data_IF_129934183121
#
_entry.id   IF_129934183121
#
_cell.length_a   1.000
_cell.length_b   1.000
_cell.length_c   1.000
_cell.angle_alpha   90.00
_cell.angle_beta   90.00
_cell.angle_gamma   90.00
#
_symmetry.space_group_name_H-M   'P 1'
#
loop_
_entity.id
_entity.type
_entity.pdbx_description
1 polymer ?
#
# COMPACT_ATOMS: atom_id res chain seq x y z
N UNK A 1 -18.09 8.87 4.28
CA UNK A 1 -17.66 7.11 3.61
C UNK A 1 -18.58 7.17 2.15
N UNK A 2 -17.29 7.48 1.09
CA UNK A 2 -18.43 6.93 -0.30
C UNK A 2 -18.29 5.74 -0.38
N UNK A 3 -19.70 5.94 -1.53
CA UNK A 3 -20.41 4.18 -1.96
C UNK A 3 -20.16 4.19 -3.43
N UNK A 4 -19.70 3.15 -4.17
CA UNK A 4 -19.82 2.75 -5.64
C UNK A 4 -20.18 1.28 -5.90
N UNK A 5 -20.81 1.01 -6.59
CA UNK A 5 -21.31 -0.06 -7.16
C UNK A 5 -20.19 -0.05 -8.52
N UNK A 6 -18.64 -1.35 -9.01
CA UNK A 6 -18.15 -1.36 -10.00
C UNK A 6 -18.93 -2.30 -11.18
N UNK A 7 -19.49 -2.26 -11.92
CA UNK A 7 -20.27 -3.21 -12.41
C UNK A 7 -19.61 -4.22 -13.53
N UNK A 8 -19.95 -5.07 -14.22
CA UNK A 8 -19.70 -6.04 -14.77
C UNK A 8 -18.28 -5.23 -15.63
N UNK A 9 -16.87 -6.44 -15.52
CA UNK A 9 -16.13 -5.53 -16.55
C UNK A 9 -15.84 -4.14 -16.64
N UNK A 10 -15.89 -3.56 -15.74
CA UNK A 10 -15.46 -2.09 -15.19
C UNK A 10 -14.58 -2.18 -14.74
N UNK A 11 -13.32 -1.04 -15.38
CA UNK A 11 -11.89 -0.53 -14.31
C UNK A 11 -11.93 0.82 -13.55
N UNK A 12 -11.85 0.42 -12.50
CA UNK A 12 -12.09 1.88 -11.54
C UNK A 12 -10.37 1.54 -11.32
N UNK A 13 -9.97 2.66 -11.90
CA UNK A 13 -8.28 3.49 -11.49
C UNK A 13 -7.77 4.65 -10.77
N UNK A 14 -7.95 5.13 -9.53
CA UNK A 14 -7.39 6.09 -8.93
C UNK A 14 -6.11 6.55 -7.96
N UNK A 15 -5.79 7.69 -8.17
CA UNK A 15 -4.42 7.91 -7.48
C UNK A 15 -5.04 9.52 -6.60
N UNK A 16 -4.77 9.36 -5.44
CA UNK A 16 -5.10 10.24 -4.34
C UNK A 16 -3.75 10.36 -3.94
N UNK A 17 -3.31 11.90 -3.85
CA UNK A 17 -2.65 12.62 -3.22
C UNK A 17 -2.43 13.39 -2.08
N UNK A 18 -2.39 13.33 -0.88
CA UNK A 18 -2.76 14.49 0.04
C UNK A 18 -4.24 14.61 0.20
N UNK A 19 -4.68 13.78 0.12
CA UNK A 19 -6.14 13.53 0.07
C UNK A 19 -6.74 12.53 0.58
N UNK A 20 -7.28 12.83 1.97
CA UNK A 20 -8.19 11.71 2.92
C UNK A 20 -9.18 11.19 2.43
N UNK A 21 -9.00 9.62 2.11
CA UNK A 21 -9.94 8.73 1.49
C UNK A 21 -10.81 7.74 2.34
N UNK A 22 -12.16 7.62 2.46
CA UNK A 22 -13.25 7.15 3.17
C UNK A 22 -14.15 6.06 1.76
N UNK A 23 -13.98 4.87 1.32
CA UNK A 23 -14.05 4.79 -0.19
C UNK A 23 -14.70 3.34 0.63
N UNK A 24 -16.05 2.63 0.34
CA UNK A 24 -16.46 1.51 -0.32
C UNK A 24 -16.61 1.18 -1.62
N UNK A 25 -16.34 -0.01 -2.10
CA UNK A 25 -16.62 -0.56 -3.39
C UNK A 25 -17.18 -2.00 -3.49
N UNK A 26 -17.90 -2.09 -4.02
CA UNK A 26 -19.14 -3.17 -4.06
C UNK A 26 -18.52 -3.88 -5.84
N UNK A 27 -17.81 -5.03 -5.96
CA UNK A 27 -17.31 -5.54 -7.34
C UNK A 27 -18.20 -6.66 -7.62
N UNK A 28 -19.20 -6.22 -8.98
CA UNK A 28 -19.71 -7.22 -10.02
C UNK A 28 -18.48 -8.04 -11.09
N UNK A 29 -19.00 -8.90 -11.52
CA UNK A 29 -18.22 -10.06 -12.28
C UNK A 29 -16.52 -9.19 -13.25
N UNK A 30 -15.80 -9.31 -12.81
CA UNK A 30 -14.42 -9.32 -13.75
C UNK A 30 -14.39 -7.60 -13.66
N UNK A 31 -14.80 -6.72 -12.92
CA UNK A 31 -14.25 -5.63 -12.96
C UNK A 31 -13.10 -5.77 -11.92
N UNK A 32 -12.17 -4.74 -12.29
CA UNK A 32 -11.31 -4.59 -11.70
C UNK A 32 -10.91 -2.87 -10.91
N UNK A 33 -10.61 -3.30 -9.49
CA UNK A 33 -10.40 -1.96 -8.94
C UNK A 33 -8.72 -1.88 -8.88
N UNK A 34 -8.08 -0.31 -9.30
CA UNK A 34 -6.59 -0.07 -8.45
C UNK A 34 -6.55 0.88 -7.97
N UNK A 35 -6.20 0.97 -6.58
CA UNK A 35 -5.99 2.86 -6.12
C UNK A 35 -4.70 2.89 -5.55
N UNK A 36 -4.22 3.70 -5.78
CA UNK A 36 -3.20 4.28 -4.70
C UNK A 36 -3.44 5.48 -4.06
N UNK A 37 -3.36 5.58 -2.93
CA UNK A 37 -2.65 6.49 -1.76
C UNK A 37 -1.48 6.88 -1.23
N UNK A 38 -0.93 8.41 -1.33
CA UNK A 38 -0.15 8.86 -1.39
C UNK A 38 -0.19 9.98 -0.31
N UNK A 39 0.05 9.87 1.00
CA UNK A 39 0.52 10.69 2.13
C UNK A 39 -0.93 11.31 2.59
N UNK A 40 -1.58 10.48 3.30
CA UNK A 40 -3.06 10.50 3.78
C UNK A 40 -3.75 9.79 4.55
N UNK A 41 -4.37 9.69 5.06
CA UNK A 41 -5.14 8.58 5.94
C UNK A 41 -6.36 7.94 5.07
N UNK A 42 -6.35 6.79 5.17
CA UNK A 42 -7.56 5.68 4.58
C UNK A 42 -8.25 5.00 4.72
N UNK A 43 -9.44 4.97 4.56
CA UNK A 43 -9.92 3.73 4.91
C UNK A 43 -10.59 3.35 3.52
N UNK A 44 -10.16 1.86 2.98
CA UNK A 44 -10.53 1.57 1.72
C UNK A 44 -11.33 0.03 1.90
N UNK A 45 -12.57 -0.19 2.13
CA UNK A 45 -13.74 -1.40 1.84
C UNK A 45 -13.96 -1.92 0.25
N UNK A 46 -13.18 -2.87 0.14
CA UNK A 46 -13.78 -4.13 -1.34
C UNK A 46 -14.27 -4.80 -0.67
N UNK A 47 -15.71 -5.18 -1.48
CA UNK A 47 -16.47 -6.19 -1.71
C UNK A 47 -15.95 -6.93 -2.90
N UNK A 48 -15.66 -8.33 -2.99
CA UNK A 48 -15.70 -8.81 -4.29
C UNK A 48 -16.98 -9.83 -3.88
N UNK A 49 -18.00 -9.26 -4.90
CA UNK A 49 -19.25 -9.98 -4.53
C UNK A 49 -19.69 -10.92 -6.11
N UNK A 50 -19.01 -11.20 -6.97
CA UNK A 50 -18.88 -11.94 -7.91
C UNK A 50 -17.73 -12.39 -8.82
N UNK A 51 -17.62 -13.32 -9.11
CA UNK A 51 -16.40 -14.22 -10.27
C UNK A 51 -15.57 -13.11 -10.65
N UNK A 52 -14.23 -13.07 -10.57
CA UNK A 52 -13.00 -13.17 -11.62
C UNK A 52 -13.02 -11.61 -11.52
N UNK A 53 -13.19 -10.81 -10.04
CA UNK A 53 -12.90 -9.32 -9.74
C UNK A 53 -11.31 -9.76 -9.41
N UNK A 54 -10.68 -8.27 -9.59
CA UNK A 54 -9.15 -7.74 -9.30
C UNK A 54 -9.14 -6.57 -8.40
N UNK A 55 -8.79 -6.63 -7.51
CA UNK A 55 -8.18 -5.36 -6.57
C UNK A 55 -6.87 -5.05 -6.32
N UNK A 56 -6.56 -4.32 -6.39
CA UNK A 56 -4.93 -3.59 -5.76
C UNK A 56 -5.18 -2.46 -5.38
N UNK A 57 -4.59 -2.33 -3.92
CA UNK A 57 -4.15 -1.11 -3.09
C UNK A 57 -3.28 -1.38 -2.85
N UNK A 58 -2.20 0.28 -3.20
CA UNK A 58 -1.37 0.67 -2.88
C UNK A 58 -1.62 2.17 -2.03
N UNK A 59 -0.96 1.96 -0.85
CA UNK A 59 -0.80 2.99 0.41
C UNK A 59 1.25 3.29 0.31
N UNK A 60 0.96 4.76 0.54
CA UNK A 60 2.43 4.88 1.07
C UNK A 60 2.44 6.40 1.65
N UNK A 61 2.80 6.30 3.07
CA UNK A 61 3.07 7.36 3.86
C UNK A 61 4.49 7.61 3.99
N UNK A 62 4.56 9.07 3.92
CA UNK A 62 5.83 9.63 4.32
C UNK A 62 5.86 10.68 5.36
N UNK A 63 5.85 10.30 6.78
CA UNK A 63 5.46 11.09 7.83
C UNK A 63 6.91 11.28 8.50
N UNK A 64 6.90 12.81 8.90
CA UNK A 64 8.17 13.39 9.82
C UNK A 64 7.13 14.49 10.45
N UNK A 65 8.41 14.59 11.72
CA UNK A 65 7.77 15.63 12.95
C UNK A 65 6.87 14.93 13.80
N UNK A 66 5.19 15.23 14.28
CA UNK A 66 4.65 14.73 15.17
C UNK A 66 3.30 14.16 14.59
N UNK A 67 3.68 13.85 12.89
CA UNK A 67 2.49 13.25 12.13
C UNK A 67 2.02 11.92 12.49
N UNK A 68 0.85 11.94 12.18
CA UNK A 68 -0.24 10.89 12.69
C UNK A 68 -1.01 10.18 11.45
N UNK A 69 -0.44 9.29 10.79
CA UNK A 69 -2.11 8.68 10.01
C UNK A 69 -2.20 7.04 10.43
N UNK A 70 -3.29 6.92 9.96
CA UNK A 70 -3.64 5.21 10.25
C UNK A 70 -4.33 4.98 8.58
N UNK A 71 -3.85 3.66 8.24
CA UNK A 71 -4.57 3.11 7.03
C UNK A 71 -5.44 2.20 7.28
N UNK A 72 -6.14 2.07 6.63
CA UNK A 72 -7.25 1.25 7.01
C UNK A 72 -7.30 0.16 5.56
N UNK A 73 -7.92 -1.33 4.93
CA UNK A 73 -8.19 -1.67 4.19
C UNK A 73 -8.66 -2.84 5.01
N UNK A 74 -9.62 -3.35 3.81
CA UNK A 74 -11.01 -4.33 4.72
C UNK A 74 -11.21 -5.19 3.06
N UNK A 75 -10.65 -6.57 2.34
CA UNK A 75 -10.97 -6.88 1.51
C UNK A 75 -11.80 -8.23 1.52
N UNK A 76 -12.88 -8.05 1.05
CA UNK A 76 -13.93 -9.23 1.21
C UNK A 76 -13.91 -9.97 -0.31
N UNK A 77 -13.48 -11.26 -0.10
CA UNK A 77 -13.77 -12.48 -0.93
C UNK A 77 -15.03 -12.94 -0.77
N UNK A 78 -15.98 -12.66 -1.51
CA UNK A 78 -17.63 -13.35 -1.36
C UNK A 78 -17.95 -14.50 -2.17
N UNK A 79 -16.95 -14.27 -3.29
CA UNK A 79 -17.28 -15.74 -4.24
C UNK A 79 -15.72 -15.82 -4.54
N UNK A 80 -15.51 -16.97 -5.40
CA UNK A 80 -14.41 -17.73 -5.75
C UNK A 80 -13.81 -16.92 -7.02
N UNK A 81 -12.68 -17.22 -7.77
CA UNK A 81 -11.69 -16.55 -8.64
C UNK A 81 -11.33 -15.68 -8.76
N UNK A 82 -11.83 -14.65 -7.65
CA UNK A 82 -11.42 -13.46 -7.19
C UNK A 82 -9.47 -13.14 -6.93
N UNK A 83 -8.76 -11.73 -7.48
CA UNK A 83 -7.36 -11.79 -6.75
C UNK A 83 -7.68 -10.66 -6.13
N UNK A 84 -6.67 -10.61 -5.10
CA UNK A 84 -6.44 -9.15 -4.45
C UNK A 84 -5.24 -9.18 -3.98
N UNK A 85 -4.59 -7.93 -4.41
CA UNK A 85 -2.82 -7.45 -3.94
C UNK A 85 -3.39 -5.97 -3.28
N UNK A 86 -2.13 -5.68 -2.17
CA UNK A 86 -2.43 -4.65 -1.23
C UNK A 86 -0.94 -4.39 -0.79
N UNK A 87 -0.50 -3.62 -0.96
CA UNK A 87 1.20 -3.28 -0.32
C UNK A 87 0.85 -1.47 -0.21
N UNK A 88 1.01 -1.94 1.24
CA UNK A 88 0.98 -0.68 2.27
C UNK A 88 2.75 -0.60 2.91
N UNK A 89 2.93 1.04 2.67
CA UNK A 89 4.03 1.09 3.01
C UNK A 89 4.36 2.28 3.67
N UNK A 90 5.11 2.48 4.86
CA UNK A 90 5.13 4.01 5.63
C UNK A 90 6.78 4.30 5.76
N UNK A 91 6.81 5.10 5.87
CA UNK A 91 8.50 5.86 6.26
C UNK A 91 8.47 7.35 7.18
N UNK A 92 9.20 6.69 8.32
CA UNK A 92 8.16 7.33 9.41
C UNK A 92 9.46 7.82 9.97
N UNK A 93 10.04 9.56 9.96
CA UNK A 93 11.33 10.12 10.82
C UNK A 93 10.38 11.08 12.27
N UNK A 94 11.43 10.95 12.85
CA UNK A 94 11.41 12.27 13.64
C UNK A 94 10.55 11.62 15.06
N UNK A 95 9.25 12.22 15.14
CA UNK A 95 8.30 11.60 16.30
C UNK A 95 6.99 11.27 15.69
N UNK A 96 7.07 10.73 14.46
CA UNK A 96 5.90 10.49 13.32
C UNK A 96 5.43 8.76 13.99
N UNK A 97 4.42 8.61 13.94
CA UNK A 97 3.36 7.47 13.91
C UNK A 97 2.77 7.04 12.58
N UNK A 98 2.65 5.43 12.59
CA UNK A 98 2.25 5.05 11.51
C UNK A 98 0.83 4.15 11.99
N UNK A 99 -0.01 3.78 11.71
CA UNK A 99 -0.78 2.54 11.86
C UNK A 99 -1.47 1.69 10.74
N UNK A 100 -1.58 0.76 10.29
CA UNK A 100 -1.95 -0.08 9.41
C UNK A 100 -2.44 -1.40 10.26
N UNK A 101 -4.10 -1.08 9.69
CA UNK A 101 -5.11 -2.48 10.02
C UNK A 101 -5.49 -2.30 8.68
N UNK A 102 -5.60 -3.87 8.52
CA UNK A 102 -5.41 -4.80 7.18
C UNK A 102 -6.24 -5.94 7.24
N UNK A 103 -7.58 -5.83 6.94
CA UNK A 103 -8.78 -6.94 7.05
C UNK A 103 -8.71 -7.93 5.90
N UNK A 104 -8.43 -9.31 5.47
CA UNK A 104 -8.24 -10.06 4.28
C UNK A 104 -9.50 -10.82 4.93
N UNK A 105 -10.80 -11.34 4.12
CA UNK A 105 -11.61 -12.48 4.08
C UNK A 105 -12.20 -13.06 3.32
N UNK A 106 -11.58 -14.41 3.55
CA UNK A 106 -12.46 -15.40 2.56
C UNK A 106 -13.38 -16.23 2.33
N UNK A 107 -14.46 -15.80 1.84
CA UNK A 107 -15.62 -16.86 2.57
C UNK A 107 -15.62 -18.42 1.94
N UNK A 108 -16.70 -18.97 2.60
CA UNK A 108 -16.51 -20.83 2.57
C UNK A 108 -16.49 -20.80 1.33
N UNK A 109 -17.35 -20.35 0.04
CA UNK A 109 -17.71 -20.60 -1.03
C UNK A 109 -16.16 -19.91 -2.19
N UNK A 110 -16.04 -19.20 -1.45
CA UNK A 110 -14.59 -18.07 -2.20
C UNK A 110 -13.52 -18.74 -2.66
N UNK A 111 -13.54 -20.26 -3.47
CA UNK A 111 -12.75 -21.35 -3.80
C UNK A 111 -12.06 -20.86 -4.46
N UNK A 112 -10.69 -20.46 -5.19
CA UNK A 112 -9.99 -20.32 -6.44
C UNK A 112 -9.11 -18.94 -6.22
N UNK A 113 -9.01 -18.43 -4.95
CA UNK A 113 -8.88 -17.42 -4.17
C UNK A 113 -7.22 -16.58 -4.41
N UNK A 114 -6.59 -15.69 -5.16
CA UNK A 114 -5.24 -15.74 -4.95
C UNK A 114 -5.78 -14.08 -4.20
N UNK A 115 -4.58 -14.04 -2.68
CA UNK A 115 -5.22 -12.63 -1.99
C UNK A 115 -3.73 -12.38 -1.56
N UNK A 116 -3.33 -11.51 -1.39
CA UNK A 116 -1.86 -11.23 -0.98
C UNK A 116 -1.88 -9.63 -0.43
N UNK A 117 -1.91 -9.34 1.04
CA UNK A 117 -1.45 -8.12 1.58
C UNK A 117 -0.04 -8.22 2.22
N UNK A 118 0.26 -7.08 1.98
CA UNK A 118 1.96 -6.53 2.27
C UNK A 118 1.68 -5.31 3.06
N UNK A 119 2.28 -5.62 4.11
CA UNK A 119 3.30 -4.34 4.53
C UNK A 119 3.87 -3.89 5.55
N UNK A 120 4.89 -2.48 4.74
CA UNK A 120 6.54 -2.79 4.81
C UNK A 120 6.80 -1.12 5.37
N UNK A 121 7.57 -1.61 6.71
CA UNK A 121 7.69 -0.22 7.43
C UNK A 121 9.38 0.21 7.57
N UNK A 122 9.69 1.21 7.22
CA UNK A 122 10.74 2.07 7.30
C UNK A 122 11.35 2.65 8.62
N UNK A 123 11.71 2.73 9.97
CA UNK A 123 11.73 4.05 10.99
C UNK A 123 13.12 4.45 10.39
N UNK A 124 13.07 6.12 10.15
CA UNK A 124 14.63 6.33 10.44
C UNK A 124 15.15 6.96 11.43
N UNK A 125 14.10 7.09 12.22
CA UNK A 125 14.55 7.72 13.72
C UNK A 125 14.17 6.44 14.89
N UNK A 126 14.62 6.98 16.26
CA UNK A 126 14.28 5.45 17.32
C UNK A 126 13.06 5.83 18.05
N UNK A 127 12.52 7.29 18.08
CA UNK A 127 11.40 7.61 18.60
C UNK A 127 10.29 7.32 17.52
N UNK A 128 10.09 7.54 16.19
CA UNK A 128 9.00 6.77 15.11
C UNK A 128 8.76 5.54 15.42
N UNK A 129 6.99 5.70 15.52
CA UNK A 129 6.25 4.65 15.72
C UNK A 129 5.62 4.04 15.20
N UNK A 130 5.69 2.83 14.69
CA UNK A 130 4.89 1.57 13.86
C UNK A 130 4.07 0.84 14.46
N UNK A 131 2.80 0.94 14.41
CA UNK A 131 1.45 -0.43 14.89
C UNK A 131 1.27 -1.17 13.33
N UNK A 132 0.91 -2.31 13.44
CA UNK A 132 0.69 -3.23 12.54
C UNK A 132 -0.60 -3.97 12.32
N UNK A 133 -1.06 -4.41 12.11
CA UNK A 133 -2.34 -5.40 12.35
C UNK A 133 -3.22 -5.88 11.52
N UNK A 134 -2.10 -6.51 10.48
CA UNK A 134 -2.87 -7.26 9.65
C UNK A 134 -3.78 -8.45 10.13
N UNK A 135 -4.81 -8.85 9.69
CA UNK A 135 -5.82 -10.15 9.69
C UNK A 135 -6.55 -10.68 8.69
N UNK A 136 -6.30 -11.90 8.97
CA UNK A 136 -6.86 -12.79 7.81
C UNK A 136 -7.60 -13.69 7.70
N UNK A 137 -8.78 -14.03 7.39
CA UNK A 137 -10.13 -14.82 8.20
C UNK A 137 -9.88 -16.08 6.87
N UNK A 138 -9.61 -17.20 6.80
CA UNK A 138 -9.64 -17.65 5.61
C UNK A 138 -10.94 -18.68 5.66
N UNK A 139 -12.00 -19.20 5.42
CA UNK A 139 -13.03 -20.33 5.46
C UNK A 139 -13.06 -21.05 4.63
N UNK A 140 -12.70 -21.01 2.96
CA UNK A 140 -12.42 -21.84 1.65
C UNK A 140 -11.28 -22.31 1.91
N UNK A 141 -11.07 -23.58 1.14
CA UNK A 141 -9.68 -24.73 1.34
C UNK A 141 -9.18 -24.51 0.10
N UNK A 142 -9.37 -24.10 -1.14
CA UNK A 142 -8.84 -24.52 -1.97
C UNK A 142 -8.10 -22.32 -2.55
N UNK A 143 -7.73 -21.93 -1.92
CA UNK A 143 -7.11 -20.83 -1.79
C UNK A 143 -5.15 -20.44 -1.69
N UNK A 144 -4.94 -19.22 -2.49
CA UNK A 144 -3.69 -19.13 -1.77
C UNK A 144 -3.98 -17.35 -1.58
N UNK A 145 -3.34 -17.32 -0.03
CA UNK A 145 -3.97 -16.58 0.66
C UNK A 145 -2.34 -16.11 1.81
N UNK A 146 -1.61 -14.69 1.68
CA UNK A 146 -0.82 -14.92 2.53
C UNK A 146 -1.22 -13.15 2.95
N UNK A 147 -0.14 -12.83 4.18
CA UNK A 147 -0.19 -11.92 5.03
C UNK A 147 1.63 -11.25 5.25
N UNK A 148 1.86 -10.54 5.38
CA UNK A 148 3.15 -10.04 5.71
C UNK A 148 3.29 -8.72 6.23
N UNK A 149 3.66 -8.60 7.23
CA UNK A 149 4.24 -7.09 8.00
C UNK A 149 5.66 -7.15 8.56
N UNK A 150 6.17 -6.41 7.89
CA UNK A 150 7.48 -6.04 8.53
C UNK A 150 8.10 -4.48 8.90
N UNK A 151 9.02 -3.99 10.26
CA UNK A 151 9.14 -2.93 10.38
C UNK A 151 10.68 -2.71 10.47
N UNK A 152 11.26 -2.26 9.68
CA UNK A 152 12.96 -2.15 9.96
C UNK A 152 13.52 -0.86 9.56
N UNK A 153 15.14 -0.40 9.94
CA UNK A 153 15.96 0.95 9.64
C UNK A 153 16.40 0.53 8.22
N UNK A 154 17.00 1.83 7.98
CA UNK A 154 17.74 1.14 6.82
C UNK A 154 19.26 0.69 7.35
N UNK A 155 19.61 -0.19 5.89
CA UNK A 155 20.53 -1.10 6.19
C UNK A 155 22.24 -0.41 6.28
N UNK A 156 22.38 -0.26 7.10
CA UNK A 156 23.85 0.44 7.74
C UNK A 156 25.06 -0.08 6.91
N UNK A 157 24.87 -1.58 6.66
CA UNK A 157 25.69 -2.29 5.74
C UNK A 157 25.74 -1.31 4.15
N UNK A 158 24.43 -1.15 3.69
CA UNK A 158 24.48 -0.56 2.51
C UNK A 158 24.74 1.14 2.27
N UNK A 159 24.88 1.65 3.67
CA UNK A 159 25.24 3.20 3.67
C UNK A 159 26.57 3.18 3.68
N UNK A 160 27.39 2.31 4.50
CA UNK A 160 28.63 2.15 4.80
C UNK A 160 29.08 1.51 3.27
N UNK A 161 28.66 0.83 2.57
CA UNK A 161 29.38 0.46 1.51
C UNK A 161 29.21 2.05 -0.01
N UNK A 162 27.68 2.53 0.27
CA UNK A 162 27.61 3.54 -0.55
C UNK A 162 28.77 5.08 0.17
N UNK A 163 29.06 5.24 0.91
CA UNK A 163 29.75 6.28 1.96
C UNK A 163 31.41 5.83 1.07
N UNK A 164 31.75 4.40 1.19
CA UNK A 164 32.90 3.98 0.86
C UNK A 164 32.95 4.44 -0.78
N UNK A 165 32.24 4.32 -1.78
CA UNK A 165 31.78 5.06 -3.10
C UNK A 165 32.04 6.86 -3.52
N UNK A 166 32.42 7.21 -2.35
CA UNK A 166 32.31 8.79 -2.16
C UNK A 166 30.66 9.27 -2.15
N UNK A 167 30.00 8.31 -1.85
CA UNK A 167 28.17 9.18 -1.44
C UNK A 167 28.66 9.63 -0.27
N UNK A 168 27.67 10.72 0.00
CA UNK A 168 27.52 11.19 1.36
C UNK A 168 26.45 10.46 2.28
N UNK A 169 26.44 10.41 3.39
CA UNK A 169 25.71 9.70 4.63
C UNK A 169 24.22 10.24 3.81
N UNK A 170 24.47 11.09 3.98
CA UNK A 170 22.79 12.01 3.68
C UNK A 170 22.26 11.77 2.18
N UNK A 171 23.19 11.68 1.31
CA UNK A 171 22.68 11.26 -0.15
C UNK A 171 22.27 9.88 -0.25
N UNK A 172 23.74 9.17 0.43
CA UNK A 172 22.83 7.67 0.66
C UNK A 172 21.64 7.21 1.48
N UNK A 173 21.18 7.81 2.28
CA UNK A 173 20.29 7.89 3.10
C UNK A 173 19.00 8.26 2.35
N UNK A 174 19.08 8.82 1.68
CA UNK A 174 17.74 9.74 0.69
C UNK A 174 17.62 8.59 -0.57
N UNK A 175 18.58 8.50 -1.17
CA UNK A 175 18.79 6.88 -2.12
C UNK A 175 17.90 5.86 -1.96
N UNK A 176 18.05 5.76 -0.26
CA UNK A 176 18.34 3.98 0.36
C UNK A 176 16.66 4.35 0.16
N UNK A 177 15.58 5.28 1.11
CA UNK A 177 14.59 5.73 1.25
C UNK A 177 13.69 6.08 -0.06
N UNK A 178 14.52 6.51 -0.96
CA UNK A 178 13.65 6.75 -2.35
C UNK A 178 13.77 5.31 -3.08
N UNK A 179 14.62 4.65 -3.17
CA UNK A 179 14.43 3.19 -3.66
C UNK A 179 13.10 2.34 -2.78
N UNK A 180 13.02 2.67 -1.59
CA UNK A 180 11.73 1.43 -0.67
C UNK A 180 10.29 2.31 -1.37
N UNK A 181 10.41 3.58 -1.61
CA UNK A 181 9.10 4.27 -2.11
C UNK A 181 8.53 3.99 -3.26
N UNK A 182 9.62 3.75 -4.39
CA UNK A 182 9.40 3.83 -5.86
C UNK A 182 8.77 2.99 -6.31
N UNK A 183 8.53 1.58 -5.58
CA UNK A 183 8.11 0.11 -5.62
C UNK A 183 6.61 0.77 -5.94
N UNK A 184 6.05 1.59 -4.89
CA UNK A 184 4.63 2.08 -5.17
C UNK A 184 4.07 3.43 -5.72
N UNK A 185 4.91 3.83 -6.15
CA UNK A 185 5.21 5.25 -7.48
C UNK A 185 5.03 4.64 -8.92
N UNK A 186 5.70 3.68 -8.86
CA UNK A 186 6.52 2.79 -10.23
C UNK A 186 5.00 1.91 -10.61
N UNK A 187 4.01 1.73 -9.92
CA UNK A 187 3.10 0.84 -10.48
C UNK A 187 1.84 1.85 -10.60
N UNK A 188 2.15 3.23 -10.48
CA UNK A 188 0.83 4.06 -11.13
C UNK A 188 0.28 3.92 -12.75
N UNK A 189 -0.41 3.68 -12.81
CA UNK A 189 -0.63 3.11 -14.05
C UNK A 189 -0.55 4.59 -15.31
N UNK A 190 -0.26 4.05 -16.54
CA UNK A 190 0.23 5.34 -17.63
C UNK A 190 -0.88 6.65 -17.76
N UNK A 191 -2.10 6.26 -17.65
CA UNK A 191 -3.28 7.11 -17.40
C UNK A 191 -3.03 8.09 -16.28
N UNK A 192 -2.05 7.93 -15.19
CA UNK A 192 -1.69 9.10 -14.24
C UNK A 192 0.09 9.56 -14.01
N UNK A 193 0.49 9.27 -15.37
CA UNK A 193 2.16 9.47 -15.22
C UNK A 193 2.14 10.50 -15.14
N UNK A 194 1.50 11.73 -15.11
CA UNK A 194 1.89 13.21 -15.02
C UNK A 194 2.21 13.28 -13.10
N UNK A 195 1.47 12.59 -12.48
CA UNK A 195 1.28 12.81 -10.91
C UNK A 195 2.19 11.82 -10.82
N UNK A 196 2.74 10.35 -11.51
CA UNK A 196 3.75 9.22 -10.96
C UNK A 196 4.81 10.43 -11.44
N UNK A 197 5.13 11.10 -12.20
CA UNK A 197 6.47 11.68 -12.80
C UNK A 197 6.75 12.72 -11.73
N UNK A 198 5.60 13.22 -11.00
CA UNK A 198 5.53 14.47 -10.23
C UNK A 198 6.13 14.07 -8.63
N UNK A 199 5.67 12.56 -8.56
CA UNK A 199 6.02 11.78 -7.26
C UNK A 199 7.57 11.21 -7.80
N UNK A 200 7.92 11.21 -8.64
CA UNK A 200 9.33 10.52 -8.68
C UNK A 200 10.21 11.76 -8.50
N UNK A 201 9.86 13.11 -9.17
CA UNK A 201 10.69 14.17 -9.30
C UNK A 201 10.87 14.62 -7.19
N UNK A 202 10.00 14.46 -6.81
CA UNK A 202 9.49 14.44 -5.31
C UNK A 202 10.44 13.73 -4.56
N UNK A 203 10.40 12.03 -4.74
CA UNK A 203 11.11 11.45 -3.96
C UNK A 203 12.88 11.83 -4.47
N UNK A 204 13.32 11.79 -5.59
CA UNK A 204 14.48 12.35 -6.35
C UNK A 204 14.83 13.95 -5.76
N UNK A 205 14.58 14.78 -5.78
CA UNK A 205 14.09 16.46 -4.72
C UNK A 205 14.41 16.34 -3.56
N UNK A 206 13.96 15.36 -2.82
CA UNK A 206 14.22 15.03 -1.50
C UNK A 206 16.31 14.88 -1.11
N UNK A 207 16.41 14.79 -2.47
CA UNK A 207 17.83 14.45 -2.75
C UNK A 207 18.86 15.90 -2.99
N UNK A 208 18.04 17.08 -3.44
CA UNK A 208 18.99 18.32 -3.46
C UNK A 208 18.70 19.29 -1.90
#
# INVERSE_FOLDING_TARGET
MDTMVLHKGEVFERVFVNEAVDLQIDQEAGSHVKIHVINAPFSITVNQLEEGCKTEIYGLEHLHGEEKVIAETHVKHAVGGGTSNQLIKFVLDDHARGHFIGDLKIAPDAQQVEAHQTNRNLLLSEDAEMRTQPQLEIYADDVQATHGASTGQLDESALFYMQQRGISKQKARQLLVGAFMREIVDSIGDSYSDIRERLLNAIDGVVE
#
